data_IF_207868247157
#
_entry.id   IF_207868247157
#
_cell.length_a   1.000
_cell.length_b   1.000
_cell.length_c   1.000
_cell.angle_alpha   90.00
_cell.angle_beta   90.00
_cell.angle_gamma   90.00
#
_symmetry.space_group_name_H-M   'P 1'
#
loop_
_entity.id
_entity.type
_entity.pdbx_description
1 polymer ?
#
# COMPACT_ATOMS: atom_id res chain seq x y z
N UNK A 1 25.70 -15.01 -24.91
CA UNK A 1 24.59 -15.78 -24.85
C UNK A 1 23.71 -15.39 -23.94
N UNK A 2 22.15 -14.81 -23.96
CA UNK A 2 21.70 -14.24 -23.11
C UNK A 2 20.60 -15.40 -23.14
N UNK A 3 20.30 -15.98 -21.91
CA UNK A 3 19.08 -17.18 -21.62
C UNK A 3 17.96 -17.05 -21.40
N UNK A 4 17.66 -17.97 -22.30
CA UNK A 4 15.80 -18.00 -22.41
C UNK A 4 14.85 -17.20 -21.49
N UNK A 5 15.74 -17.46 -20.03
CA UNK A 5 15.33 -17.07 -18.87
C UNK A 5 15.51 -15.19 -18.56
N UNK A 6 16.33 -14.95 -19.69
CA UNK A 6 16.50 -13.28 -19.21
C UNK A 6 15.62 -12.87 -20.05
N UNK A 7 15.19 -13.21 -21.56
CA UNK A 7 14.53 -12.57 -22.20
C UNK A 7 12.76 -13.09 -21.72
N UNK A 8 12.27 -13.95 -21.21
CA UNK A 8 11.29 -14.07 -20.31
C UNK A 8 11.48 -13.01 -19.23
N UNK A 9 12.60 -12.91 -18.37
CA UNK A 9 12.35 -12.28 -17.43
C UNK A 9 12.19 -10.78 -18.17
N UNK A 10 12.84 -10.30 -18.97
CA UNK A 10 12.24 -9.12 -19.66
C UNK A 10 11.28 -9.04 -19.82
N UNK A 11 10.88 -9.92 -20.42
CA UNK A 11 9.08 -9.60 -21.09
C UNK A 11 8.38 -9.43 -19.89
N UNK A 12 8.59 -9.90 -19.08
CA UNK A 12 7.10 -10.01 -17.72
C UNK A 12 8.03 -8.80 -17.17
N UNK A 13 9.08 -7.91 -17.02
CA UNK A 13 9.71 -6.67 -15.91
C UNK A 13 9.33 -5.77 -17.02
N UNK A 14 9.31 -5.56 -18.06
CA UNK A 14 8.84 -4.64 -18.88
C UNK A 14 7.21 -3.89 -18.39
N UNK A 15 7.08 -3.04 -17.42
CA UNK A 15 5.84 -1.86 -17.59
C UNK A 15 5.89 -1.42 -18.97
N UNK A 16 4.60 -1.70 -19.04
CA UNK A 16 4.51 -0.56 -20.68
C UNK A 16 3.32 0.97 -19.87
N UNK A 17 3.63 1.59 -20.64
CA UNK A 17 2.70 2.72 -20.68
C UNK A 17 1.44 2.16 -20.45
N UNK A 18 0.75 2.13 -21.38
CA UNK A 18 -0.36 1.54 -21.30
C UNK A 18 -0.91 0.49 -20.35
N UNK A 19 -0.27 -0.37 -20.11
CA UNK A 19 -0.92 -0.81 -18.71
C UNK A 19 -0.38 -0.59 -17.27
N UNK A 20 0.31 0.85 -17.51
CA UNK A 20 0.92 1.79 -15.99
C UNK A 20 -0.69 2.06 -15.98
N UNK A 21 -1.05 2.98 -16.97
CA UNK A 21 -2.33 3.48 -17.35
C UNK A 21 -3.49 3.02 -16.39
N UNK A 22 -3.76 1.93 -17.15
CA UNK A 22 -4.72 1.10 -16.85
C UNK A 22 -4.74 0.99 -14.64
N UNK A 23 -3.72 0.33 -14.49
CA UNK A 23 -3.75 0.61 -12.85
C UNK A 23 -3.66 2.00 -12.33
N UNK A 24 -2.99 2.77 -12.73
CA UNK A 24 -3.59 4.47 -12.22
C UNK A 24 -4.61 4.81 -12.50
N UNK A 25 -5.51 4.26 -13.25
CA UNK A 25 -7.18 4.63 -12.90
C UNK A 25 -7.38 3.54 -11.43
N UNK A 26 -7.22 2.90 -11.13
CA UNK A 26 -7.46 1.37 -10.13
C UNK A 26 -6.64 1.98 -8.85
N UNK A 27 -5.87 3.09 -8.56
CA UNK A 27 -5.21 4.12 -7.31
C UNK A 27 -7.14 4.97 -6.89
N UNK A 28 -7.17 4.96 -5.47
CA UNK A 28 -7.76 5.24 -4.52
C UNK A 28 -7.57 6.50 -4.40
N UNK A 29 -8.72 7.72 -4.55
CA UNK A 29 -8.85 8.84 -4.26
C UNK A 29 -8.30 9.15 -2.45
N UNK A 30 -9.28 8.24 -1.70
CA UNK A 30 -9.32 8.60 -0.02
C UNK A 30 -8.81 6.72 0.36
N UNK A 31 -8.30 6.77 1.39
CA UNK A 31 -7.64 5.91 2.08
C UNK A 31 -8.13 5.90 3.85
N UNK A 32 -9.15 5.60 4.17
CA UNK A 32 -9.28 5.62 6.06
C UNK A 32 -8.40 4.57 6.73
N UNK A 33 -7.55 4.35 7.34
CA UNK A 33 -7.02 3.85 8.29
C UNK A 33 -6.91 4.46 9.60
N UNK A 34 -6.96 3.08 10.23
CA UNK A 34 -7.54 3.29 12.13
C UNK A 34 -5.95 2.45 12.43
N UNK A 35 -4.96 2.93 13.20
CA UNK A 35 -4.13 2.84 13.73
C UNK A 35 -4.28 2.82 14.91
N UNK A 36 -3.12 1.29 15.57
CA UNK A 36 -2.92 1.58 17.03
C UNK A 36 -2.02 0.65 17.00
N UNK A 37 -1.43 1.40 18.80
CA UNK A 37 -0.19 0.83 19.53
C UNK A 37 -0.21 -0.11 20.26
N UNK A 38 0.24 -1.56 20.17
CA UNK A 38 0.07 -2.40 21.32
C UNK A 38 1.48 -1.97 22.19
N UNK A 39 1.41 -2.16 23.55
CA UNK A 39 2.38 -1.81 24.58
C UNK A 39 3.16 -2.94 24.93
N UNK A 40 2.18 -3.65 24.70
CA UNK A 40 2.78 -5.15 25.49
C UNK A 40 3.57 -6.15 24.44
N UNK A 41 3.15 -6.01 23.04
CA UNK A 41 4.06 -6.67 21.94
C UNK A 41 5.26 -5.56 21.31
N UNK A 42 4.79 -4.50 21.68
CA UNK A 42 5.34 -3.30 21.08
C UNK A 42 5.24 -3.07 19.42
N UNK A 43 4.26 -3.15 19.12
CA UNK A 43 3.93 -3.03 17.70
C UNK A 43 3.29 -2.19 17.51
N UNK A 44 2.80 -1.64 16.40
CA UNK A 44 2.29 -0.92 15.58
C UNK A 44 1.26 -1.76 14.88
N UNK A 45 0.03 -1.56 14.97
CA UNK A 45 -1.37 -2.54 13.83
C UNK A 45 -2.11 -1.35 13.19
N UNK A 46 -1.86 -1.38 11.85
CA UNK A 46 -3.28 -0.38 11.11
C UNK A 46 -4.09 -1.51 10.43
N UNK A 47 -5.23 -1.17 10.59
CA UNK A 47 -6.31 -1.39 9.66
C UNK A 47 -7.11 -0.55 9.01
N UNK A 48 -7.05 -0.87 7.35
CA UNK A 48 -7.90 -0.25 6.17
C UNK A 48 -9.31 -0.14 6.75
N UNK A 49 -9.95 0.72 7.07
CA UNK A 49 -11.66 0.90 7.18
C UNK A 49 -12.20 1.31 5.51
N UNK A 50 -11.90 1.77 5.30
CA UNK A 50 -12.40 2.38 3.82
C UNK A 50 -11.12 2.79 2.67
N UNK A 51 -11.88 2.60 1.75
CA UNK A 51 -10.86 3.25 0.39
C UNK A 51 -12.48 3.63 -0.81
N UNK A 52 -11.86 4.74 -1.02
CA UNK A 52 -13.16 5.58 -1.86
C UNK A 52 -14.22 5.63 -1.28
N UNK A 53 -14.34 5.94 0.16
CA UNK A 53 -15.54 6.15 0.74
C UNK A 53 -16.55 4.83 0.97
N UNK A 54 -15.69 3.55 0.46
CA UNK A 54 -16.09 2.32 0.53
C UNK A 54 -15.79 1.77 1.67
N UNK A 55 -17.04 1.01 3.05
CA UNK A 55 -16.80 0.15 3.53
C UNK A 55 -15.57 -0.88 2.98
N UNK A 56 -14.43 -1.11 3.50
CA UNK A 56 -13.57 -2.52 3.15
C UNK A 56 -13.81 -3.46 4.30
N UNK A 57 -14.64 -4.91 3.02
CA UNK A 57 -15.51 -5.77 3.80
C UNK A 57 -14.40 -6.38 4.14
N UNK A 58 -13.07 -6.83 3.57
CA UNK A 58 -12.19 -7.87 3.68
C UNK A 58 -11.47 -7.13 5.14
N UNK A 59 -10.28 -7.74 5.95
CA UNK A 59 -9.66 -7.66 6.82
C UNK A 59 -8.20 -7.18 6.65
N UNK A 60 -8.36 -5.94 6.16
CA UNK A 60 -7.11 -5.31 5.26
C UNK A 60 -5.98 -5.06 6.59
N UNK A 61 -5.30 -6.07 7.56
CA UNK A 61 -4.74 -5.42 8.67
C UNK A 61 -3.28 -6.13 8.45
N UNK A 62 -2.64 -4.83 9.19
CA UNK A 62 -1.05 -5.04 8.98
C UNK A 62 -0.36 -4.71 10.68
N UNK A 63 0.78 -5.39 10.75
CA UNK A 63 1.38 -5.22 12.14
C UNK A 63 2.90 -4.32 11.64
N UNK A 64 3.64 -3.84 12.24
CA UNK A 64 5.43 -3.88 12.14
C UNK A 64 5.96 -3.06 13.52
N UNK A 65 7.01 -3.07 13.90
CA UNK A 65 7.55 -2.46 14.99
C UNK A 65 7.93 -1.01 14.79
N UNK A 66 8.39 -0.88 13.42
CA UNK A 66 8.35 0.83 13.26
C UNK A 66 6.85 1.34 12.12
N UNK A 67 6.90 2.55 12.65
CA UNK A 67 6.34 3.10 11.66
C UNK A 67 5.94 2.96 10.66
N UNK A 68 7.87 3.21 9.96
CA UNK A 68 7.77 3.53 8.74
C UNK A 68 7.80 1.98 8.11
N UNK A 69 7.59 0.87 8.37
CA UNK A 69 7.57 -0.39 8.17
C UNK A 69 5.85 -0.91 8.24
N UNK A 70 5.37 -0.45 8.63
CA UNK A 70 3.74 -0.21 8.80
C UNK A 70 3.25 0.53 7.34
N UNK A 71 3.68 1.30 6.97
CA UNK A 71 3.55 2.65 6.01
C UNK A 71 3.89 1.09 4.53
N UNK A 72 4.86 0.92 4.43
CA UNK A 72 5.46 -0.01 3.66
C UNK A 72 4.01 -1.27 3.28
N UNK A 73 3.95 -1.80 4.45
CA UNK A 73 2.95 -2.74 4.85
C UNK A 73 1.58 -2.68 4.44
N UNK A 74 1.43 -1.79 5.04
CA UNK A 74 -0.06 -0.81 4.43
C UNK A 74 -0.40 -0.84 2.62
N UNK A 75 0.79 0.07 2.36
CA UNK A 75 0.39 0.34 0.75
C UNK A 75 0.46 -1.17 0.22
N UNK A 76 1.37 -2.02 0.29
CA UNK A 76 1.34 -3.39 -0.04
C UNK A 76 0.59 -3.85 0.08
N UNK A 77 -0.72 -3.76 1.01
CA UNK A 77 -1.89 -4.84 0.86
C UNK A 77 -2.74 -4.08 0.24
N UNK A 78 -3.19 -3.02 0.35
CA UNK A 78 -4.00 -2.31 -0.80
C UNK A 78 -3.37 -2.24 -1.93
N UNK A 79 -2.35 -2.61 -2.73
CA UNK A 79 -2.47 -2.91 -3.80
C UNK A 79 -3.03 -4.04 -4.14
N UNK A 80 -2.21 -5.21 -3.25
CA UNK A 80 -2.93 -6.37 -3.55
C UNK A 80 -4.68 -6.55 -3.39
N UNK A 81 -5.01 -5.84 -2.44
CA UNK A 81 -6.69 -5.79 -2.71
C UNK A 81 -7.25 -5.08 -4.07
N UNK A 82 -6.79 -4.37 -4.25
CA UNK A 82 -7.31 -3.69 -5.80
C UNK A 82 -6.66 -4.02 -7.05
N UNK A 83 -6.12 -5.62 -6.57
CA UNK A 83 -5.25 -6.64 -7.76
C UNK A 83 -3.95 -5.84 -8.68
N UNK A 84 -3.73 -4.91 -7.76
CA UNK A 84 -2.22 -4.20 -8.44
C UNK A 84 -1.22 -5.24 -8.65
N UNK A 85 -0.54 -5.76 -10.33
CA UNK A 85 1.04 -6.38 -9.17
C UNK A 85 1.70 -5.43 -8.59
N UNK A 86 2.77 -5.91 -7.66
CA UNK A 86 3.83 -5.30 -7.23
C UNK A 86 5.03 -5.23 -8.14
N UNK A 87 5.14 -5.44 -9.51
CA UNK A 87 6.17 -5.08 -10.75
C UNK A 87 5.24 -3.38 -11.19
N UNK A 88 4.39 -3.57 -11.01
CA UNK A 88 3.85 -2.36 -11.44
C UNK A 88 3.83 -1.10 -9.80
N UNK A 89 3.12 -1.58 -9.14
CA UNK A 89 3.45 -1.18 -7.62
C UNK A 89 4.47 -0.12 -7.32
N UNK A 90 5.51 -0.62 -7.92
CA UNK A 90 6.84 0.09 -7.86
C UNK A 90 7.09 1.50 -8.48
N UNK A 91 6.20 1.77 -9.66
CA UNK A 91 5.57 2.29 -10.45
C UNK A 91 5.16 3.60 -10.50
N UNK A 92 3.70 3.08 -9.04
CA UNK A 92 3.10 4.07 -8.75
C UNK A 92 3.12 4.71 -7.61
N UNK A 93 3.08 6.08 -7.75
CA UNK A 93 2.72 7.13 -6.40
C UNK A 93 2.55 6.14 -5.28
N UNK A 94 3.31 6.23 -3.89
CA UNK A 94 2.46 5.85 -2.37
C UNK A 94 1.46 6.49 -2.28
N UNK A 95 0.48 5.27 -1.62
CA UNK A 95 -0.76 5.37 -0.85
C UNK A 95 -0.67 6.68 0.03
N UNK A 96 0.05 6.04 0.87
CA UNK A 96 0.20 6.71 2.30
C UNK A 96 1.90 6.84 2.38
N UNK A 97 2.54 8.22 2.77
CA UNK A 97 3.39 8.71 3.17
C UNK A 97 4.56 8.43 3.75
N UNK A 98 5.51 8.41 3.69
CA UNK A 98 6.81 7.52 4.97
C UNK A 98 7.03 8.75 5.82
N UNK A 99 6.42 9.76 6.15
CA UNK A 99 6.32 11.07 7.69
C UNK A 99 5.28 10.64 8.02
N UNK A 100 4.31 9.98 7.70
CA UNK A 100 3.07 9.79 9.22
C UNK A 100 3.75 9.53 9.86
N UNK A 101 3.72 10.25 11.63
CA UNK A 101 3.50 10.03 12.58
C UNK A 101 2.56 9.66 13.23
N UNK A 102 2.49 8.05 13.48
CA UNK A 102 1.11 7.11 13.82
C UNK A 102 1.05 7.59 15.22
N UNK A 103 1.77 8.22 16.34
CA UNK A 103 1.59 8.56 17.40
C UNK A 103 0.80 9.94 17.39
N UNK A 104 0.52 10.68 16.69
CA UNK A 104 -0.17 11.65 16.68
C UNK A 104 -1.80 11.39 15.99
N UNK A 105 -1.20 10.21 15.12
CA UNK A 105 -2.76 10.04 14.55
C UNK A 105 -3.58 8.66 15.35
N UNK A 106 -2.97 8.42 15.89
CA UNK A 106 -3.22 7.11 16.81
C UNK A 106 -4.84 7.58 17.44
N UNK A 107 -4.98 8.59 17.71
CA UNK A 107 -6.55 9.26 18.02
C UNK A 107 -7.37 9.47 16.68
N UNK A 108 -7.67 8.62 16.23
CA UNK A 108 -9.10 8.48 14.93
C UNK A 108 -8.77 10.12 14.31
N UNK A 109 -8.05 9.81 13.10
CA UNK A 109 -7.71 10.61 12.06
C UNK A 109 -7.97 9.90 10.94
N UNK A 110 -8.28 10.55 9.74
CA UNK A 110 -8.88 9.54 8.50
C UNK A 110 -7.14 10.44 8.24
N UNK A 111 -6.30 9.43 7.34
CA UNK A 111 -5.05 9.28 6.78
C UNK A 111 -5.67 9.82 5.61
N UNK A 112 -4.78 10.64 4.91
CA UNK A 112 -5.00 11.22 3.43
C UNK A 112 -4.12 10.74 2.64
N UNK A 113 -4.03 10.50 1.31
CA UNK A 113 -2.64 9.91 0.47
C UNK A 113 -2.11 11.17 -0.23
N UNK A 114 -0.82 10.43 0.32
CA UNK A 114 0.36 11.37 -0.57
C UNK A 114 -0.14 12.06 -1.61
N UNK A 115 0.16 13.40 -1.69
CA UNK A 115 0.42 14.12 -2.90
C UNK A 115 1.14 13.67 -3.51
#
# INVERSE_FOLDING_TARGET
MTSILANLQNLFSRVNIEELAVYQHKQPRDIQVETSYDTQSRRYTARVAKIDSKKVSGLIVTESKTPEDLVYMVNDAILTYLDIPERIGVHLPKLLPEDIDFDTCSQKRKLVLAK
#
